data_IF_562278081470
#
_entry.id   IF_562278081470
#
_cell.length_a   1.000
_cell.length_b   1.000
_cell.length_c   1.000
_cell.angle_alpha   90.00
_cell.angle_beta   90.00
_cell.angle_gamma   90.00
#
_symmetry.space_group_name_H-M   'P 1'
#
loop_
_entity.id
_entity.type
_entity.pdbx_description
1 polymer ?
#
# COMPACT_ATOMS: atom_id res chain seq x y z
N UNK A 1 -14.76 8.10 12.64
CA UNK A 1 -13.15 8.23 12.59
C UNK A 1 -13.06 10.04 12.26
N UNK A 2 -12.22 10.88 12.21
CA UNK A 2 -11.69 11.97 11.68
C UNK A 2 -10.73 11.89 10.65
N UNK A 3 -10.92 12.09 9.73
CA UNK A 3 -10.84 11.65 8.02
C UNK A 3 -9.09 12.07 8.11
N UNK A 4 -8.89 12.98 9.10
CA UNK A 4 -7.07 13.19 8.99
C UNK A 4 -6.53 11.91 9.60
N UNK A 5 -6.95 10.81 10.64
CA UNK A 5 -6.23 9.72 10.83
C UNK A 5 -6.47 8.96 9.86
N UNK A 6 -7.66 8.35 9.60
CA UNK A 6 -7.64 7.97 7.99
C UNK A 6 -7.14 7.91 7.03
N UNK A 7 -6.63 9.39 6.49
CA UNK A 7 -5.40 10.16 5.82
C UNK A 7 -4.36 9.41 5.86
N UNK A 8 -4.08 9.95 7.26
CA UNK A 8 -2.94 9.56 8.16
C UNK A 8 -2.03 7.88 7.84
N UNK A 9 -3.49 6.75 8.49
CA UNK A 9 -3.10 5.64 8.18
C UNK A 9 -2.96 5.12 6.84
N UNK A 10 -3.68 5.58 5.63
CA UNK A 10 -3.43 5.13 4.14
C UNK A 10 -2.27 5.59 3.82
N UNK A 11 -1.59 6.99 4.05
CA UNK A 11 -0.26 7.37 3.55
C UNK A 11 0.90 6.15 4.20
N UNK A 12 0.39 5.88 5.63
CA UNK A 12 1.13 4.86 6.80
C UNK A 12 1.58 3.71 5.80
N UNK A 13 0.13 2.90 5.25
CA UNK A 13 0.15 1.29 4.70
C UNK A 13 0.51 1.87 3.16
N UNK A 14 0.63 2.91 2.55
CA UNK A 14 1.39 2.56 0.84
C UNK A 14 3.36 2.92 1.22
N UNK A 15 3.61 3.76 2.25
CA UNK A 15 5.08 3.41 2.65
C UNK A 15 5.12 2.14 2.68
N UNK A 16 4.63 1.36 4.24
CA UNK A 16 4.58 -0.11 4.15
C UNK A 16 4.65 -0.81 3.23
N UNK A 17 4.04 -0.75 2.21
CA UNK A 17 3.69 -1.86 0.87
C UNK A 17 4.74 -1.44 0.17
N UNK A 18 5.24 -0.12 -0.09
CA UNK A 18 6.75 0.30 -1.14
C UNK A 18 8.00 -0.45 -0.04
N UNK A 19 8.05 -0.42 1.41
CA UNK A 19 9.21 -1.16 1.97
C UNK A 19 9.10 -2.81 1.70
N UNK A 20 7.95 -3.42 1.58
CA UNK A 20 7.65 -4.64 1.66
C UNK A 20 7.93 -5.03 -0.04
N UNK A 21 7.72 -4.13 -0.79
CA UNK A 21 8.01 -4.24 -1.94
C UNK A 21 9.83 -4.05 -2.18
N UNK A 22 10.05 -3.69 -2.26
CA UNK A 22 11.75 -3.16 -1.95
C UNK A 22 12.26 -4.44 -1.33
N UNK A 23 11.52 -4.79 0.19
CA UNK A 23 12.09 -5.37 0.81
C UNK A 23 12.09 -7.25 -0.05
N UNK A 24 11.02 -7.43 -0.36
CA UNK A 24 10.87 -8.97 -1.51
C UNK A 24 11.77 -8.84 -2.75
N UNK A 25 12.08 -7.85 -3.56
CA UNK A 25 13.03 -7.39 -4.39
C UNK A 25 14.86 -8.14 -4.14
N UNK A 26 14.66 -7.33 -2.56
CA UNK A 26 15.98 -7.74 -2.31
C UNK A 26 16.37 -8.76 -1.74
N UNK A 27 15.05 -9.47 -1.10
CA UNK A 27 15.37 -11.37 -1.07
C UNK A 27 15.50 -12.20 -2.30
N UNK A 28 14.72 -11.50 -3.49
CA UNK A 28 15.12 -11.67 -4.75
C UNK A 28 16.45 -12.07 -5.17
N UNK A 29 16.80 -10.79 -4.90
CA UNK A 29 18.67 -10.54 -5.48
C UNK A 29 19.69 -11.03 -4.60
N UNK A 30 19.54 -11.14 -3.33
CA UNK A 30 19.90 -11.92 -2.32
C UNK A 30 20.30 -13.42 -3.10
N UNK A 31 21.36 -13.89 -3.63
CA UNK A 31 21.28 -15.00 -4.41
C UNK A 31 21.89 -16.17 -3.51
N UNK A 32 22.58 -16.08 -2.28
CA UNK A 32 23.51 -16.95 -1.93
C UNK A 32 22.61 -17.09 -0.99
N UNK A 33 21.20 -16.56 -0.45
CA UNK A 33 20.67 -17.05 0.91
C UNK A 33 19.14 -18.15 0.37
N UNK A 34 18.90 -17.65 -1.28
CA UNK A 34 17.85 -18.48 -1.75
C UNK A 34 18.16 -19.36 -2.65
N UNK A 35 19.49 -19.54 -3.05
CA UNK A 35 20.05 -20.68 -3.58
C UNK A 35 20.12 -22.04 -2.02
N UNK A 36 20.38 -21.62 -0.86
CA UNK A 36 20.03 -22.68 -0.11
C UNK A 36 18.81 -22.92 0.51
N UNK A 37 17.72 -21.88 -0.14
CA UNK A 37 16.56 -22.45 0.46
C UNK A 37 15.67 -22.61 -0.78
N UNK A 38 16.15 -22.68 -1.71
CA UNK A 38 15.57 -23.17 -3.09
C UNK A 38 13.68 -22.26 -3.27
N UNK A 39 12.72 -23.20 -3.72
CA UNK A 39 11.64 -23.07 -3.93
C UNK A 39 10.94 -21.53 -2.94
N UNK A 40 10.98 -22.16 -1.65
CA UNK A 40 10.70 -21.25 -0.47
C UNK A 40 10.85 -19.75 -0.61
N UNK A 41 12.35 -19.42 -0.67
CA UNK A 41 12.86 -18.17 -1.01
C UNK A 41 12.09 -17.24 -2.42
N UNK A 42 11.50 -17.93 -3.30
CA UNK A 42 10.94 -17.62 -4.19
C UNK A 42 9.66 -17.13 -4.04
N UNK A 43 8.79 -18.07 -3.01
CA UNK A 43 7.64 -17.96 -2.60
C UNK A 43 7.38 -16.41 -1.93
N UNK A 44 8.16 -16.55 -0.56
CA UNK A 44 8.21 -15.42 0.17
C UNK A 44 8.76 -14.10 -0.55
N UNK A 45 9.32 -13.88 -1.63
CA UNK A 45 9.48 -12.49 -2.29
C UNK A 45 8.27 -12.32 -3.51
N UNK A 46 7.73 -13.33 -3.78
CA UNK A 46 6.32 -13.31 -4.53
C UNK A 46 5.19 -12.97 -3.37
N UNK A 47 5.35 -13.66 -2.00
CA UNK A 47 3.98 -12.87 -1.77
C UNK A 47 4.37 -11.32 -0.64
N UNK A 48 5.55 -11.35 -0.84
CA UNK A 48 5.89 -10.41 -0.55
C UNK A 48 5.53 -8.83 -1.35
N UNK A 49 6.19 -9.26 -3.08
CA UNK A 49 5.20 -8.22 -3.57
C UNK A 49 3.75 -8.13 -4.00
N UNK A 50 3.07 -9.38 -3.73
CA UNK A 50 1.94 -8.96 -4.14
C UNK A 50 1.02 -8.60 -2.97
N UNK A 51 1.50 -8.82 -1.76
CA UNK A 51 0.90 -7.72 -0.56
C UNK A 51 1.25 -6.69 -0.84
N UNK A 52 2.53 -6.29 -1.24
CA UNK A 52 2.86 -5.00 -1.60
C UNK A 52 1.52 -4.24 -2.42
N UNK A 53 1.57 -5.29 -3.53
CA UNK A 53 0.82 -4.60 -4.40
C UNK A 53 -0.65 -4.81 -4.11
N UNK A 54 -1.44 -5.58 -3.58
CA UNK A 54 -2.45 -5.64 -3.09
C UNK A 54 -2.63 -4.73 -2.05
N UNK A 55 -1.63 -3.86 -1.35
CA UNK A 55 -1.97 -2.82 -0.52
C UNK A 55 -2.41 -1.45 -0.79
N UNK A 56 -1.48 -1.15 -1.51
CA UNK A 56 -1.13 -0.03 -2.61
C UNK A 56 -2.67 0.07 -3.74
N UNK A 57 -3.26 -0.67 -4.16
CA UNK A 57 -4.52 -0.51 -4.91
C UNK A 57 -5.21 0.33 -3.98
N UNK A 58 -6.04 -0.61 -2.67
CA UNK A 58 -7.83 -0.03 -2.29
C UNK A 58 -7.28 1.24 -1.45
N UNK A 59 -5.65 1.06 -0.99
CA UNK A 59 -5.28 2.69 -0.60
C UNK A 59 -5.39 3.86 -1.48
N UNK A 60 -5.24 3.28 -2.87
CA UNK A 60 -4.91 5.15 -3.47
C UNK A 60 -6.82 4.88 -3.87
N UNK A 61 -7.65 4.16 -4.30
CA UNK A 61 -8.74 4.47 -4.31
C UNK A 61 -9.98 4.89 -3.19
N UNK A 62 -9.36 4.55 -2.39
CA UNK A 62 -10.12 4.96 -1.24
C UNK A 62 -10.16 6.54 -0.77
N UNK A 63 -8.68 7.21 -1.24
CA UNK A 63 -8.06 8.34 -0.74
C UNK A 63 -8.99 9.36 -2.40
N UNK A 64 -9.08 8.51 -2.87
CA UNK A 64 -10.08 9.59 -4.02
C UNK A 64 -11.40 9.28 -4.08
N UNK A 65 -11.82 8.37 -3.15
CA UNK A 65 -13.26 8.53 -2.58
C UNK A 65 -13.46 9.70 -1.34
N UNK A 66 -12.59 9.24 -0.30
CA UNK A 66 -12.46 10.69 0.62
C UNK A 66 -12.62 11.93 -0.26
N UNK A 67 -11.87 12.45 -0.97
CA UNK A 67 -11.24 14.19 -1.57
C UNK A 67 -12.92 14.16 -2.63
N UNK A 68 -13.34 13.37 -3.06
CA UNK A 68 -14.70 13.64 -3.72
C UNK A 68 -15.93 13.54 -3.14
N UNK A 69 -15.84 12.86 -1.55
CA UNK A 69 -16.98 13.29 -0.77
C UNK A 69 -16.43 14.32 0.04
N UNK A 70 -15.37 15.06 0.24
CA UNK A 70 -15.13 16.14 1.13
C UNK A 70 -15.33 17.53 -0.40
N UNK A 71 -14.91 17.49 -1.43
CA UNK A 71 -15.83 18.45 -2.42
C UNK A 71 -17.12 18.43 -2.48
N UNK A 72 -18.26 17.16 -2.54
CA UNK A 72 -19.53 17.31 -2.34
C UNK A 72 -19.78 17.72 -0.82
N UNK A 73 -19.36 17.63 0.17
CA UNK A 73 -19.74 18.02 1.16
C UNK A 73 -19.02 19.89 1.30
N UNK A 74 -18.06 20.48 0.57
CA UNK A 74 -18.02 21.92 0.76
C UNK A 74 -19.31 22.58 -0.54
N UNK A 75 -19.37 22.08 -1.81
CA UNK A 75 -20.64 22.60 -2.42
C UNK A 75 -21.86 22.51 -1.71
N UNK A 76 -22.28 21.46 -0.72
CA UNK A 76 -23.35 22.06 -0.51
C UNK A 76 -23.49 22.69 0.99
N UNK A 77 -22.49 23.36 1.24
CA UNK A 77 -22.17 24.46 2.26
C UNK A 77 -22.29 25.63 2.06
N UNK A 78 -22.00 25.52 0.42
CA UNK A 78 -22.22 27.22 -0.54
C UNK A 78 -23.39 27.66 -0.99
N UNK A 79 -23.72 27.02 -1.05
CA UNK A 79 -25.58 27.01 -1.43
C UNK A 79 -26.75 26.96 -0.29
N UNK A 80 -26.13 27.51 0.52
CA UNK A 80 -27.15 27.97 2.50
C UNK A 80 -26.82 29.55 2.68
#
# INVERSE_FOLDING_TARGET
MTDAKLIRILKTCIVIGLCLILLGIYLHNFNATIEAMGVKGIIISAMCVAFGMALSLPTKMYLTFILVKRESDKTNHADK
#
